data_IF_084653564888
#
_entry.id   IF_084653564888
#
_cell.length_a   1.000
_cell.length_b   1.000
_cell.length_c   1.000
_cell.angle_alpha   90.00
_cell.angle_beta   90.00
_cell.angle_gamma   90.00
#
_symmetry.space_group_name_H-M   'P 1'
#
loop_
_entity.id
_entity.type
_entity.pdbx_description
1 polymer ?
#
# COMPACT_ATOMS: atom_id res chain seq x y z
N UNK A 1 0.07 -2.67 -10.89
CA UNK A 1 -0.46 -1.95 -9.34
C UNK A 1 0.67 -1.05 -8.34
N UNK A 2 1.84 -1.87 -8.48
CA UNK A 2 2.95 -1.58 -7.39
C UNK A 2 4.19 -0.30 -7.91
N UNK A 3 4.25 -0.54 -9.14
CA UNK A 3 4.65 0.71 -9.72
C UNK A 3 4.18 1.62 -10.46
N UNK A 4 2.49 1.62 -10.05
CA UNK A 4 2.02 3.06 -9.86
C UNK A 4 1.83 3.49 -8.67
N UNK A 5 2.14 3.01 -7.47
CA UNK A 5 2.21 3.03 -6.08
C UNK A 5 3.46 4.14 -6.15
N UNK A 6 4.33 3.27 -6.94
CA UNK A 6 6.21 3.63 -6.55
C UNK A 6 5.89 5.38 -7.34
N UNK A 7 5.58 4.74 -8.53
CA UNK A 7 5.90 6.56 -9.84
C UNK A 7 4.86 7.16 -8.61
N UNK A 8 3.77 7.13 -7.92
CA UNK A 8 2.69 8.25 -7.42
C UNK A 8 3.82 8.82 -5.92
N UNK A 9 4.58 7.74 -5.51
CA UNK A 9 5.25 8.24 -4.11
C UNK A 9 5.91 9.31 -5.02
N UNK A 10 7.19 8.79 -6.01
CA UNK A 10 7.73 9.49 -6.42
C UNK A 10 7.77 11.00 -7.35
N UNK A 11 6.51 10.71 -7.83
CA UNK A 11 5.87 12.21 -8.15
C UNK A 11 5.63 13.27 -6.98
N UNK A 12 5.44 12.63 -6.26
CA UNK A 12 5.24 13.46 -4.92
C UNK A 12 6.78 14.37 -4.14
N UNK A 13 7.66 13.25 -4.50
CA UNK A 13 9.15 13.86 -4.42
C UNK A 13 9.93 12.88 -3.42
N UNK A 14 9.35 11.90 -3.14
CA UNK A 14 9.73 10.93 -1.92
C UNK A 14 10.71 10.60 -2.52
N UNK A 15 12.33 10.50 -1.64
CA UNK A 15 13.05 9.58 -2.07
C UNK A 15 12.58 8.53 -3.13
N UNK A 16 13.52 7.41 -3.58
CA UNK A 16 13.39 6.28 -4.21
C UNK A 16 13.80 5.34 -2.92
N UNK A 17 14.85 5.56 -2.20
CA UNK A 17 15.55 4.48 -1.09
C UNK A 17 13.62 4.37 0.19
N UNK A 18 13.21 5.60 -0.23
CA UNK A 18 11.77 5.59 0.78
C UNK A 18 11.15 5.31 0.22
N UNK A 19 10.42 5.69 -1.33
CA UNK A 19 9.00 5.32 -1.81
C UNK A 19 9.34 4.18 -2.65
N UNK A 20 10.35 3.33 -2.38
CA UNK A 20 10.17 1.82 -2.58
C UNK A 20 9.75 1.18 -1.82
N UNK A 21 10.43 0.95 -0.27
CA UNK A 21 10.02 0.44 0.43
C UNK A 21 8.35 0.41 1.20
N UNK A 22 7.92 1.81 0.63
CA UNK A 22 6.71 2.59 1.27
C UNK A 22 5.69 2.04 0.41
N UNK A 23 5.88 1.96 -1.10
CA UNK A 23 4.76 1.25 -1.83
C UNK A 23 4.81 -0.19 -2.23
N UNK A 24 5.87 -0.58 -1.48
CA UNK A 24 5.89 -2.42 -1.38
C UNK A 24 5.06 -2.65 0.02
N UNK A 25 5.69 -2.04 0.98
CA UNK A 25 4.85 -2.34 2.23
C UNK A 25 3.06 -2.38 1.57
N UNK A 26 2.67 -1.13 1.01
CA UNK A 26 0.99 -0.48 1.29
C UNK A 26 0.57 -1.76 0.28
N UNK A 27 1.70 -2.47 -0.83
CA UNK A 27 0.89 -3.04 -1.80
C UNK A 27 0.52 -4.63 -1.12
N UNK A 28 1.40 -5.18 -0.13
CA UNK A 28 1.52 -5.94 0.65
C UNK A 28 0.22 -6.04 1.31
N UNK A 29 -0.16 -4.74 2.26
CA UNK A 29 -1.07 -4.43 3.35
C UNK A 29 -2.30 -4.39 2.41
N UNK A 30 -2.51 -3.63 1.45
CA UNK A 30 -3.87 -4.17 0.43
C UNK A 30 -3.89 -5.42 -0.18
N UNK A 31 -3.00 -6.63 -0.68
CA UNK A 31 -2.64 -7.76 -0.80
C UNK A 31 -3.07 -8.83 0.41
N UNK A 32 -3.09 -8.29 1.48
CA UNK A 32 -3.44 -9.36 2.78
C UNK A 32 -4.75 -9.41 2.98
N UNK A 33 -5.02 -7.68 3.06
CA UNK A 33 -6.79 -7.19 3.24
C UNK A 33 -7.90 -7.97 2.13
N UNK A 34 -7.18 -7.96 0.89
CA UNK A 34 -7.98 -8.33 -0.39
C UNK A 34 -8.16 -10.26 -0.59
N UNK A 35 -7.33 -10.55 -0.13
CA UNK A 35 -7.15 -12.15 -0.39
C UNK A 35 -7.72 -12.80 0.65
N UNK A 36 -7.95 -12.46 2.31
CA UNK A 36 -8.26 -13.44 3.30
C UNK A 36 -7.20 -14.77 3.07
N UNK A 37 -8.19 -16.19 2.83
CA UNK A 37 -7.71 -17.04 2.74
C UNK A 37 -7.41 -17.68 1.43
N UNK A 38 -7.93 -16.60 0.21
CA UNK A 38 -7.68 -16.86 -0.90
C UNK A 38 -5.92 -17.05 -1.33
N UNK A 39 -5.91 -17.61 -2.78
CA UNK A 39 -4.73 -18.09 -2.73
C UNK A 39 -4.10 -17.10 -4.11
N UNK A 40 -5.16 -16.19 -4.78
CA UNK A 40 -5.22 -14.88 -5.75
C UNK A 40 -6.11 -14.06 -5.66
N UNK A 41 -5.98 -13.04 -5.84
CA UNK A 41 -6.39 -11.86 -5.90
C UNK A 41 -6.93 -11.13 -7.37
N UNK A 42 -7.85 -10.83 -7.29
CA UNK A 42 -8.26 -10.06 -8.50
C UNK A 42 -7.78 -8.72 -8.40
N UNK A 43 -7.27 -8.17 -9.58
CA UNK A 43 -6.73 -6.38 -9.06
C UNK A 43 -7.96 -5.90 -9.28
N UNK A 44 -8.61 -5.95 -9.32
CA UNK A 44 -10.15 -5.07 -8.92
C UNK A 44 -10.14 -4.82 -6.84
N UNK A 45 -10.19 -5.93 -6.39
CA UNK A 45 -10.13 -5.99 -5.03
C UNK A 45 -9.01 -5.55 -4.36
N UNK A 46 -7.61 -5.65 -4.98
CA UNK A 46 -6.59 -5.45 -4.52
C UNK A 46 -6.63 -3.77 -4.59
N UNK A 47 -7.42 -2.94 -5.73
CA UNK A 47 -7.46 -1.67 -6.17
C UNK A 47 -8.25 -0.73 -5.16
N UNK A 48 -9.71 -1.67 -4.51
CA UNK A 48 -10.39 -1.58 -3.35
C UNK A 48 -10.05 -1.56 -2.03
N UNK A 49 -8.53 -2.19 -1.75
CA UNK A 49 -8.23 -2.19 -0.81
C UNK A 49 -6.50 -1.07 -0.28
N UNK A 50 -6.20 -0.88 -1.14
CA UNK A 50 -5.37 0.36 -1.21
C UNK A 50 -5.59 1.88 -0.29
N UNK A 51 -6.71 2.36 -0.51
CA UNK A 51 -7.27 3.49 0.03
C UNK A 51 -7.18 2.77 1.61
N UNK A 52 -7.88 2.39 2.09
CA UNK A 52 -8.05 1.61 3.38
C UNK A 52 -6.65 0.98 3.94
N UNK A 53 -5.72 0.74 3.38
CA UNK A 53 -4.42 0.45 3.96
C UNK A 53 -3.37 1.84 3.87
N UNK A 54 -3.37 2.64 3.00
CA UNK A 54 -3.15 4.15 3.63
C UNK A 54 -3.33 4.67 4.66
N UNK A 55 -4.79 4.52 5.12
CA UNK A 55 -5.23 5.07 6.18
C UNK A 55 -4.36 4.89 7.63
N UNK A 56 -5.00 2.80 7.15
CA UNK A 56 -4.31 2.63 8.68
C UNK A 56 -2.92 2.50 8.95
N UNK A 57 -2.28 2.76 7.86
CA UNK A 57 -0.71 2.94 8.26
C UNK A 57 -0.65 4.28 8.78
N UNK A 58 -1.45 5.59 8.26
CA UNK A 58 -1.44 6.35 8.70
C UNK A 58 -1.70 6.88 10.26
N UNK A 59 -2.78 5.99 10.23
CA UNK A 59 -3.66 5.90 12.17
C UNK A 59 -2.34 5.07 12.85
N UNK A 60 -2.05 4.19 12.35
CA UNK A 60 -0.89 3.66 13.63
C UNK A 60 0.28 4.66 14.03
N UNK A 61 0.52 5.45 12.92
CA UNK A 61 1.58 6.43 12.94
C UNK A 61 1.41 7.77 14.14
N UNK A 62 0.07 7.66 14.53
CA UNK A 62 -0.85 8.84 15.09
C UNK A 62 -1.04 8.31 16.71
N UNK A 63 -0.91 7.31 17.03
CA UNK A 63 -0.99 6.92 18.34
C UNK A 63 0.36 7.20 19.26
N UNK A 64 0.57 7.75 20.04
CA UNK A 64 1.87 7.91 20.96
C UNK A 64 1.68 6.38 21.42
N UNK A 65 2.55 5.41 22.10
CA UNK A 65 2.73 4.47 23.28
C UNK A 65 3.18 5.35 24.45
#
# INVERSE_FOLDING_TARGET
>A
MLTGMIGSLLAQRIPADQAVPMGVYLHGKAAEWASGEAHSIAAKDLLLSIGPAIQQVMTRSVQPS
#
